data_IF_752495839073
#
_entry.id   IF_752495839073
#
_cell.length_a   1.000
_cell.length_b   1.000
_cell.length_c   1.000
_cell.angle_alpha   90.00
_cell.angle_beta   90.00
_cell.angle_gamma   90.00
#
_symmetry.space_group_name_H-M   'P 1'
#
loop_
_entity.id
_entity.type
_entity.pdbx_description
1 polymer ?
#
# COMPACT_ATOMS: atom_id res chain seq x y z
N UNK A 1 -4.25 -36.23 10.40
CA UNK A 1 -3.36 -35.33 10.95
C UNK A 1 -2.09 -35.64 10.17
N UNK A 2 -1.56 -34.42 10.03
CA UNK A 2 -0.44 -34.39 8.83
C UNK A 2 1.09 -34.75 9.87
N UNK A 3 1.51 -35.86 9.12
CA UNK A 3 2.96 -36.65 10.52
C UNK A 3 3.76 -35.85 9.27
N UNK A 4 5.00 -34.68 9.89
CA UNK A 4 5.84 -33.74 8.99
C UNK A 4 6.86 -34.93 9.72
N UNK A 5 7.08 -36.13 8.50
CA UNK A 5 8.26 -37.22 8.46
C UNK A 5 9.52 -36.34 8.65
N UNK A 6 10.13 -35.45 9.07
CA UNK A 6 11.40 -34.64 8.27
C UNK A 6 12.31 -33.53 9.92
N UNK A 7 11.49 -33.81 10.67
CA UNK A 7 11.92 -32.77 12.13
C UNK A 7 12.69 -34.33 13.13
N UNK A 8 13.61 -33.52 13.39
CA UNK A 8 14.32 -34.22 14.60
C UNK A 8 13.65 -34.79 16.20
N UNK A 9 12.46 -34.36 16.22
CA UNK A 9 11.75 -34.15 17.82
C UNK A 9 10.25 -34.00 16.54
N UNK A 10 9.95 -35.04 17.75
CA UNK A 10 8.15 -35.34 17.13
C UNK A 10 7.51 -34.54 17.96
N UNK A 11 6.64 -34.07 17.65
CA UNK A 11 5.75 -33.05 18.40
C UNK A 11 4.10 -33.54 18.25
N UNK A 12 4.04 -34.97 18.22
CA UNK A 12 2.72 -35.60 18.52
C UNK A 12 2.15 -35.66 19.99
N UNK A 13 2.52 -35.26 20.82
CA UNK A 13 2.32 -35.43 21.92
C UNK A 13 1.85 -34.20 22.90
N UNK A 14 2.73 -32.92 22.01
CA UNK A 14 2.59 -31.23 22.35
C UNK A 14 0.69 -31.47 22.04
N UNK A 15 -0.03 -31.19 23.18
CA UNK A 15 -1.67 -30.37 22.76
C UNK A 15 -1.19 -28.87 22.75
N UNK A 16 -1.23 -28.24 21.92
CA UNK A 16 -1.44 -27.18 21.61
C UNK A 16 -2.37 -26.53 23.04
N UNK A 17 -2.76 -25.38 23.11
CA UNK A 17 -3.71 -24.76 24.07
C UNK A 17 -4.06 -23.13 23.45
N UNK A 18 -5.34 -22.96 23.47
CA UNK A 18 -5.69 -21.72 22.79
C UNK A 18 -4.95 -20.16 23.63
N UNK A 19 -4.54 -19.56 23.79
CA UNK A 19 -3.88 -18.41 25.07
C UNK A 19 -4.75 -17.06 24.17
N UNK A 20 -5.45 -16.43 25.26
CA UNK A 20 -6.18 -14.79 25.24
C UNK A 20 -4.86 -13.96 25.60
N UNK A 21 -4.57 -13.13 25.02
CA UNK A 21 -3.97 -11.93 24.92
C UNK A 21 -4.42 -10.54 25.42
N UNK A 22 -4.29 -9.83 26.68
CA UNK A 22 -4.99 -8.68 26.78
C UNK A 22 -4.64 -7.58 26.12
N UNK A 23 -5.55 -7.41 25.91
CA UNK A 23 -5.33 -6.03 24.58
C UNK A 23 -6.54 -4.85 24.57
N UNK A 24 -6.45 -3.43 24.49
CA UNK A 24 -6.92 -2.18 24.11
C UNK A 24 -8.54 -2.95 23.36
N UNK A 25 -9.08 -2.43 23.63
CA UNK A 25 -10.99 -2.79 22.89
C UNK A 25 -11.03 -1.94 21.90
N UNK A 26 -11.66 -2.33 20.69
CA UNK A 26 -12.16 -1.54 19.68
C UNK A 26 -13.19 -0.62 20.33
N UNK A 27 -13.38 0.55 20.18
CA UNK A 27 -15.19 1.39 20.14
C UNK A 27 -15.59 2.13 19.21
N UNK A 28 -15.46 1.55 18.30
CA UNK A 28 -16.24 1.61 16.73
C UNK A 28 -16.54 0.19 15.61
N UNK A 29 -16.91 0.11 14.54
CA UNK A 29 -17.60 -1.08 14.21
C UNK A 29 -16.27 -1.25 12.47
N UNK A 30 -15.65 -0.62 12.40
CA UNK A 30 -14.52 -0.24 11.44
C UNK A 30 -13.02 0.23 11.84
N UNK A 31 -12.79 -0.17 13.13
CA UNK A 31 -11.31 -0.10 12.98
C UNK A 31 -10.10 -1.12 12.95
N UNK A 32 -11.28 -2.65 13.35
CA UNK A 32 -10.80 -3.71 13.39
C UNK A 32 -9.16 -4.13 13.10
N UNK A 33 -9.26 -3.31 11.63
CA UNK A 33 -8.06 -4.13 11.01
C UNK A 33 -6.58 -3.00 11.46
N UNK A 34 -6.69 -2.01 11.82
CA UNK A 34 -5.94 -0.84 12.37
C UNK A 34 -5.00 -1.96 13.53
N UNK A 35 -6.30 -1.66 14.56
CA UNK A 35 -6.09 -2.57 15.62
C UNK A 35 -5.00 -4.05 15.69
N UNK A 36 -5.55 -4.91 14.57
CA UNK A 36 -4.96 -5.68 14.33
C UNK A 36 -3.29 -5.57 13.86
N UNK A 37 -3.59 -4.54 12.74
CA UNK A 37 -1.75 -3.94 12.57
C UNK A 37 -1.01 -3.72 13.86
N UNK A 38 -1.61 -3.13 14.88
CA UNK A 38 -0.63 -2.20 15.81
C UNK A 38 -0.16 -3.67 16.53
N UNK A 39 -1.49 -4.82 17.01
CA UNK A 39 -1.03 -5.32 17.74
C UNK A 39 -0.15 -6.88 17.13
N UNK A 40 0.14 -6.64 15.81
CA UNK A 40 0.81 -7.63 15.02
C UNK A 40 2.49 -6.77 15.24
N UNK A 41 2.31 -5.55 15.25
CA UNK A 41 3.44 -4.91 15.26
C UNK A 41 4.42 -4.99 16.91
N UNK A 42 3.87 -4.83 17.34
CA UNK A 42 4.19 -5.00 18.89
C UNK A 42 4.39 -6.56 19.34
N UNK A 43 3.88 -7.28 18.72
CA UNK A 43 3.90 -8.95 18.89
C UNK A 43 5.16 -9.37 17.99
N UNK A 44 5.70 -8.95 16.95
CA UNK A 44 7.10 -8.70 15.97
C UNK A 44 7.96 -8.37 16.85
N UNK A 45 8.08 -7.16 17.31
CA UNK A 45 8.94 -6.25 17.87
C UNK A 45 9.45 -7.11 19.05
N UNK A 46 8.78 -7.52 20.05
CA UNK A 46 9.48 -8.31 21.00
C UNK A 46 9.36 -9.63 21.36
N UNK A 47 9.03 -10.47 19.81
CA UNK A 47 8.92 -11.64 19.69
C UNK A 47 10.42 -12.45 20.34
N UNK A 48 10.39 -12.94 20.98
CA UNK A 48 10.10 -14.62 21.58
C UNK A 48 8.79 -14.12 22.81
N UNK A 49 8.40 -13.03 23.57
CA UNK A 49 7.63 -12.84 24.61
C UNK A 49 6.57 -12.40 24.30
N UNK A 50 5.68 -12.34 25.23
CA UNK A 50 3.78 -11.96 25.13
C UNK A 50 4.42 -10.14 25.42
N UNK A 51 3.89 -9.58 24.39
CA UNK A 51 4.09 -7.40 24.77
C UNK A 51 2.48 -7.62 25.83
N UNK A 52 2.88 -6.38 26.12
CA UNK A 52 1.66 -5.92 26.82
C UNK A 52 1.19 -4.70 25.67
N UNK A 53 -0.12 -5.05 25.64
CA UNK A 53 -0.90 -3.99 24.47
C UNK A 53 -1.50 -2.84 24.82
N UNK A 54 -0.46 -1.79 24.60
CA UNK A 54 -0.93 -0.54 24.95
C UNK A 54 -1.21 0.50 24.24
N UNK A 55 -2.48 0.68 23.49
CA UNK A 55 -2.52 1.79 22.95
C UNK A 55 -3.93 2.19 22.98
N UNK A 56 -4.44 3.78 22.81
CA UNK A 56 -5.87 4.39 22.45
C UNK A 56 -6.96 3.72 21.50
N UNK A 57 -7.90 3.29 21.72
CA UNK A 57 -9.01 2.83 20.57
C UNK A 57 -10.27 3.91 20.52
N UNK A 58 -9.70 5.38 20.54
CA UNK A 58 -10.92 6.14 20.74
C UNK A 58 -10.84 6.43 18.79
N UNK A 59 -12.05 6.95 18.14
CA UNK A 59 -11.91 7.26 17.04
C UNK A 59 -11.03 8.23 16.64
N UNK A 60 -10.59 9.07 17.33
CA UNK A 60 -9.54 10.22 16.48
C UNK A 60 -8.08 9.32 16.54
N UNK A 61 -7.51 8.25 17.27
CA UNK A 61 -6.41 7.73 17.78
C UNK A 61 -7.00 6.81 16.59
N UNK A 62 -7.76 5.75 16.30
CA UNK A 62 -7.95 4.78 15.08
C UNK A 62 -7.53 6.11 13.48
N UNK A 63 -8.41 7.15 13.60
CA UNK A 63 -8.34 7.66 12.53
C UNK A 63 -6.74 8.08 12.12
N UNK A 64 -5.53 8.52 13.43
CA UNK A 64 -4.39 8.89 13.60
C UNK A 64 -3.75 7.85 12.64
N UNK A 65 -3.94 6.31 13.45
CA UNK A 65 -3.10 5.64 13.44
C UNK A 65 -3.37 4.88 11.88
N UNK A 66 -4.26 5.16 11.00
CA UNK A 66 -4.49 4.80 9.94
C UNK A 66 -3.75 5.35 9.03
N UNK A 67 -3.96 6.97 9.05
CA UNK A 67 -3.11 7.96 8.41
C UNK A 67 -1.55 7.42 8.75
N UNK A 68 -0.85 6.86 9.62
CA UNK A 68 0.31 6.85 10.27
C UNK A 68 0.59 5.45 9.85
N UNK A 69 0.02 4.57 9.01
CA UNK A 69 0.25 2.99 8.57
C UNK A 69 -0.05 3.48 6.84
N UNK A 70 -0.72 4.32 6.50
CA UNK A 70 -1.11 4.79 5.04
C UNK A 70 0.41 5.42 4.40
N UNK A 71 0.93 6.30 5.70
CA UNK A 71 2.49 7.32 5.51
C UNK A 71 3.26 6.23 5.15
N UNK A 72 3.54 5.09 6.11
CA UNK A 72 4.63 4.48 6.52
C UNK A 72 4.42 3.38 4.85
N UNK A 73 3.31 2.78 4.54
CA UNK A 73 2.99 2.19 3.26
C UNK A 73 3.59 2.91 2.34
N UNK A 74 3.78 4.42 2.19
CA UNK A 74 3.66 4.97 0.67
C UNK A 74 5.32 5.79 0.90
N UNK A 75 5.76 6.10 2.09
CA UNK A 75 7.27 6.22 2.04
C UNK A 75 8.35 4.65 1.97
N UNK A 76 7.63 3.59 2.14
CA UNK A 76 7.91 2.23 1.75
C UNK A 76 7.68 1.96 0.46
N UNK A 77 7.08 2.60 -0.24
CA UNK A 77 6.50 2.15 -1.65
C UNK A 77 7.55 2.29 -2.52
N UNK A 78 7.85 1.71 -3.15
CA UNK A 78 9.00 2.36 -4.73
C UNK A 78 8.24 2.71 -5.64
N UNK A 79 8.28 4.05 -6.24
CA UNK A 79 7.51 5.12 -7.33
C UNK A 79 8.86 5.31 -8.19
N UNK A 80 9.52 4.91 -9.49
CA UNK A 80 9.99 5.28 -10.65
C UNK A 80 8.88 6.14 -11.04
N UNK A 81 9.32 7.83 -10.93
CA UNK A 81 8.83 8.72 -11.96
C UNK A 81 8.99 8.22 -13.20
N UNK A 82 9.68 7.93 -13.62
CA UNK A 82 10.67 7.56 -15.11
C UNK A 82 9.95 6.77 -16.04
N UNK A 83 9.00 5.85 -15.52
CA UNK A 83 8.64 4.43 -15.64
C UNK A 83 7.35 4.10 -15.44
N UNK A 84 6.36 4.76 -14.01
CA UNK A 84 5.50 4.33 -13.51
C UNK A 84 4.45 5.33 -13.97
N UNK A 85 3.49 5.12 -14.19
CA UNK A 85 2.13 6.05 -14.38
C UNK A 85 1.99 6.82 -13.11
N UNK A 86 1.74 7.99 -12.35
CA UNK A 86 1.43 8.79 -11.36
C UNK A 86 -0.03 8.55 -10.81
N UNK A 87 -0.48 8.25 -11.61
CA UNK A 87 -2.13 7.80 -10.91
C UNK A 87 -2.18 6.68 -11.03
N UNK A 88 -1.77 5.33 -11.44
CA UNK A 88 -2.58 4.14 -11.54
C UNK A 88 -0.87 3.33 -10.88
N UNK A 89 0.70 3.80 -11.28
CA UNK A 89 1.87 2.89 -10.78
C UNK A 89 2.25 1.93 -11.36
N UNK A 90 1.19 1.59 -12.67
CA UNK A 90 1.68 0.98 -14.06
C UNK A 90 2.77 1.24 -15.09
N UNK A 91 3.69 0.19 -15.08
CA UNK A 91 4.75 0.43 -15.63
C UNK A 91 4.80 0.67 -17.26
N UNK A 92 5.20 2.00 -17.37
CA UNK A 92 5.72 1.85 -19.07
C UNK A 92 6.57 0.89 -19.40
N UNK A 93 6.11 0.17 -20.35
CA UNK A 93 6.90 -1.31 -20.92
C UNK A 93 8.15 -0.32 -21.39
N UNK A 94 9.31 -0.94 -21.02
CA UNK A 94 10.75 -0.49 -21.65
C UNK A 94 10.89 -0.92 -22.92
N UNK A 95 11.21 -0.17 -24.12
CA UNK A 95 11.41 -0.37 -25.54
C UNK A 95 9.72 -0.70 -26.29
N UNK A 96 8.71 0.38 -25.56
CA UNK A 96 7.74 0.23 -26.48
C UNK A 96 7.64 1.33 -27.50
N UNK A 97 7.85 0.34 -28.55
CA UNK A 97 7.83 0.45 -30.25
C UNK A 97 6.65 0.94 -30.24
N UNK A 98 5.89 2.11 -31.28
CA UNK A 98 5.23 2.71 -31.50
C UNK A 98 4.14 2.00 -31.85
N UNK A 99 4.13 1.09 -31.66
CA UNK A 99 2.32 0.34 -32.67
C UNK A 99 1.80 -1.09 -31.40
N UNK A 100 2.15 -1.27 -30.11
CA UNK A 100 1.49 -2.31 -29.66
C UNK A 100 0.71 -2.08 -28.14
N UNK A 101 0.77 -0.93 -27.74
CA UNK A 101 -0.21 -0.66 -26.31
C UNK A 101 -0.39 0.41 -26.52
N UNK A 102 -2.18 0.24 -26.36
CA UNK A 102 -3.63 1.08 -27.05
C UNK A 102 -3.19 2.37 -25.73
N UNK A 103 -2.67 3.01 -24.90
CA UNK A 103 -2.42 3.51 -23.87
C UNK A 103 -1.12 4.43 -24.26
N UNK A 104 -1.69 5.62 -24.58
CA UNK A 104 -1.11 6.92 -24.47
C UNK A 104 -0.68 7.32 -23.32
N UNK A 105 0.28 8.02 -23.59
CA UNK A 105 1.38 8.90 -22.37
C UNK A 105 1.10 10.32 -22.40
N UNK A 106 1.36 10.99 -21.56
CA UNK A 106 1.68 12.34 -21.13
C UNK A 106 2.63 12.78 -20.41
N UNK A 107 3.58 13.75 -20.46
CA UNK A 107 4.54 14.23 -19.34
C UNK A 107 4.10 15.61 -18.65
N UNK A 108 4.51 15.26 -17.58
CA UNK A 108 3.66 16.71 -16.53
C UNK A 108 5.23 17.80 -16.79
N UNK A 109 4.90 18.85 -17.67
CA UNK A 109 6.16 19.91 -17.95
C UNK A 109 6.60 20.19 -16.33
N UNK A 110 5.68 20.51 -15.47
CA UNK A 110 6.28 21.13 -13.76
C UNK A 110 6.74 20.35 -13.04
N UNK A 111 6.49 18.90 -12.94
CA UNK A 111 7.26 17.76 -12.27
C UNK A 111 7.57 16.67 -12.69
N UNK A 112 7.30 16.96 -14.28
CA UNK A 112 8.65 15.33 -14.78
C UNK A 112 7.26 13.90 -14.63
N UNK A 113 6.49 13.74 -14.48
CA UNK A 113 5.70 12.61 -14.09
C UNK A 113 4.95 12.00 -15.13
N UNK A 114 4.99 11.39 -15.67
CA UNK A 114 4.27 10.79 -16.80
C UNK A 114 2.92 10.07 -16.11
N UNK A 115 1.82 10.34 -17.19
CA UNK A 115 0.48 9.56 -16.82
C UNK A 115 -0.21 9.10 -18.11
N UNK A 116 -0.68 8.13 -17.97
CA UNK A 116 -1.83 7.47 -19.08
C UNK A 116 -2.61 8.41 -19.27
N UNK A 117 -2.87 8.65 -20.34
CA UNK A 117 -4.01 9.56 -20.89
C UNK A 117 -5.54 9.19 -20.43
N UNK A 118 -6.13 7.81 -20.65
CA UNK A 118 -6.92 7.05 -20.04
C UNK A 118 -7.01 7.41 -18.31
N UNK A 119 -5.96 7.10 -17.53
CA UNK A 119 -6.13 7.67 -16.04
C UNK A 119 -6.46 9.01 -16.07
N UNK A 120 -6.10 9.70 -16.99
CA UNK A 120 -6.68 11.04 -17.16
C UNK A 120 -7.94 11.08 -17.44
N UNK A 121 -8.89 10.44 -18.03
CA UNK A 121 -9.77 10.73 -18.72
C UNK A 121 -9.73 11.10 -19.80
N UNK A 122 -8.42 11.82 -20.32
CA UNK A 122 -8.56 12.50 -21.96
C UNK A 122 -8.83 11.85 -23.09
N UNK A 123 -9.69 12.73 -23.51
CA UNK A 123 -9.72 12.07 -25.51
C UNK A 123 -8.74 12.63 -26.10
N UNK A 124 -8.87 12.07 -27.20
CA UNK A 124 -7.84 12.11 -28.29
C UNK A 124 -7.35 14.00 -28.87
N UNK A 125 -8.74 14.69 -29.08
CA UNK A 125 -8.47 16.07 -28.97
C UNK A 125 -7.89 16.70 -27.47
N UNK A 126 -8.39 16.64 -26.33
CA UNK A 126 -7.64 17.15 -25.06
C UNK A 126 -5.83 16.69 -24.73
N UNK A 127 -5.69 15.37 -26.12
CA UNK A 127 -4.18 15.24 -25.86
C UNK A 127 -3.81 16.00 -26.54
N UNK A 128 -3.90 15.89 -28.16
CA UNK A 128 -3.61 17.36 -29.34
C UNK A 128 -3.29 18.63 -28.33
N UNK A 129 -4.17 19.08 -27.90
CA UNK A 129 -4.10 20.39 -27.26
C UNK A 129 -3.01 20.24 -26.55
N UNK A 130 -3.29 19.38 -25.17
CA UNK A 130 -2.07 19.10 -23.97
C UNK A 130 -1.02 19.14 -25.11
N UNK A 131 -0.46 18.32 -26.36
CA UNK A 131 0.59 18.31 -26.32
C UNK A 131 1.39 19.12 -27.19
N UNK A 132 0.76 20.27 -27.53
CA UNK A 132 0.95 21.65 -28.75
C UNK A 132 1.07 22.57 -27.46
N UNK A 133 1.34 22.75 -26.00
CA UNK A 133 1.80 23.41 -25.48
C UNK A 133 2.02 23.31 -24.18
N UNK A 134 1.73 23.63 -22.99
CA UNK A 134 2.64 23.31 -21.42
C UNK A 134 1.52 22.74 -21.11
N UNK A 135 1.75 21.60 -20.33
CA UNK A 135 0.72 20.81 -19.93
C UNK A 135 1.29 20.36 -18.33
N UNK A 136 0.24 21.07 -17.06
CA UNK A 136 0.42 20.90 -15.88
C UNK A 136 -0.69 19.66 -15.21
N UNK A 137 0.13 18.67 -15.02
CA UNK A 137 -0.88 17.78 -13.83
C UNK A 137 -1.76 17.88 -12.81
N UNK A 138 -2.56 17.32 -12.61
CA UNK A 138 -3.59 17.23 -11.68
C UNK A 138 -2.55 17.23 -10.25
N UNK A 139 -1.86 16.67 -10.18
CA UNK A 139 -1.21 16.46 -8.77
C UNK A 139 -0.09 17.93 -8.81
N UNK A 140 -0.43 18.57 -9.48
CA UNK A 140 0.71 20.05 -9.42
C UNK A 140 -0.42 21.11 -9.23
N UNK A 141 -1.06 21.53 -9.87
CA UNK A 141 -2.25 22.03 -9.35
C UNK A 141 -3.16 22.04 -8.43
N UNK A 142 -2.59 21.94 -7.46
CA UNK A 142 -2.71 21.98 -5.88
C UNK A 142 -2.44 23.25 -5.27
#
# INVERSE_FOLDING_TARGET
MRRTCCSKTDWVDIKWKGGVMKHPVQQDGNSCGVVVCMMAKEVMEVFPKTPTMAFGTTKKEMAHQRKVLAMEILTASVFDKEVNCAMCAGIKPPGSVPHHTHTDWIQCDSCFRWCHTQCLHMDQKSLEEAQVGDWVCSLCNK
#
